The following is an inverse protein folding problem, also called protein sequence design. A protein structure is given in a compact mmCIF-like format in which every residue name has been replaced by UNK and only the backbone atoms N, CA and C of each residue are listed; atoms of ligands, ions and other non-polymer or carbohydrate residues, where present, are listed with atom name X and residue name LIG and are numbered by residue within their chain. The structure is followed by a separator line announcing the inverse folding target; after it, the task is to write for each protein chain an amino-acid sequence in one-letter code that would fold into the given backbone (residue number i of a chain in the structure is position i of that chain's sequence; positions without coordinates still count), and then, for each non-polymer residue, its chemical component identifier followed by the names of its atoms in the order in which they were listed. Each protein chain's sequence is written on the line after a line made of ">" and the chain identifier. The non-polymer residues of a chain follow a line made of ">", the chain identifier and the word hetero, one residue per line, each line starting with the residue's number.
data_IF_156132559258
#
_entry.id   IF_156132559258
#
_cell.length_a   1.000
_cell.length_b   1.000
_cell.length_c   1.000
_cell.angle_alpha   90.00
_cell.angle_beta   90.00
_cell.angle_gamma   90.00
#
_symmetry.space_group_name_H-M   'P 1'
#
loop_
_entity.id
_entity.type
_entity.pdbx_description
1 polymer ?
#
# COMPACT_ATOMS: atom_id res chain seq x y z
N UNK A 1 -15.94 0.13 -12.67
CA UNK A 1 -16.58 -0.97 -12.10
C UNK A 1 -17.66 -0.58 -11.01
N UNK A 2 -19.35 -1.58 -11.11
CA UNK A 2 -20.51 -1.24 -10.39
C UNK A 2 -19.79 -1.66 -8.66
N UNK A 3 -19.14 -2.77 -9.10
CA UNK A 3 -18.46 -3.58 -7.62
C UNK A 3 -17.22 -2.64 -7.48
N UNK A 4 -16.71 -1.87 -7.72
CA UNK A 4 -15.38 -0.90 -7.18
C UNK A 4 -15.54 -0.44 -5.76
N UNK A 5 -14.79 -0.43 -4.63
CA UNK A 5 -15.07 0.44 -3.23
C UNK A 5 -14.70 1.58 -3.79
N UNK A 6 -13.14 1.90 -4.31
CA UNK A 6 -12.39 3.28 -4.86
C UNK A 6 -12.57 3.30 -6.33
N UNK A 7 -12.53 4.54 -6.69
CA UNK A 7 -12.31 4.77 -8.41
C UNK A 7 -11.02 4.54 -9.00
N UNK A 8 -10.41 3.06 -8.93
CA UNK A 8 -8.88 2.96 -9.53
C UNK A 8 -8.43 4.13 -10.48
N UNK A 9 -9.55 4.19 -11.29
CA UNK A 9 -8.97 5.33 -13.00
C UNK A 9 -8.25 6.86 -12.33
N UNK A 10 -9.13 7.48 -10.67
CA UNK A 10 -8.92 8.28 -10.84
C UNK A 10 -7.83 8.18 -9.91
N UNK A 11 -7.58 7.06 -9.03
CA UNK A 11 -6.15 7.03 -8.15
C UNK A 11 -5.28 6.95 -8.97
N UNK A 12 -5.30 6.25 -10.19
CA UNK A 12 -4.21 5.77 -11.26
C UNK A 12 -3.47 7.11 -12.02
N UNK A 13 -4.39 8.26 -12.43
CA UNK A 13 -4.64 9.56 -12.84
C UNK A 13 -3.70 10.75 -11.69
N UNK A 14 -3.94 10.07 -10.38
CA UNK A 14 -3.27 11.19 -8.88
C UNK A 14 -1.66 10.66 -9.27
N UNK A 15 -1.96 9.37 -9.39
CA UNK A 15 -0.06 8.76 -9.04
C UNK A 15 0.74 8.93 -10.09
N UNK A 16 0.45 9.14 -11.09
CA UNK A 16 0.86 9.49 -12.68
C UNK A 16 1.32 10.52 -12.22
N UNK A 17 0.97 11.58 -10.71
CA UNK A 17 1.56 12.85 -10.90
C UNK A 17 2.69 12.95 -9.45
N UNK A 18 2.89 11.66 -8.95
CA UNK A 18 3.52 11.69 -8.03
C UNK A 18 5.27 11.85 -7.88
N UNK A 19 5.40 12.80 -7.41
CA UNK A 19 7.09 13.25 -7.98
C UNK A 19 7.52 11.62 -7.44
N UNK A 20 7.66 11.26 -6.88
CA UNK A 20 8.65 10.11 -6.41
C UNK A 20 8.33 8.63 -7.02
N UNK A 21 7.39 8.50 -7.44
CA UNK A 21 7.33 7.41 -9.01
C UNK A 21 7.73 8.51 -10.18
N UNK A 22 7.44 9.49 -10.39
CA UNK A 22 8.08 9.51 -11.44
C UNK A 22 9.97 9.72 -11.93
N UNK A 23 10.17 10.05 -10.67
CA UNK A 23 11.49 9.92 -10.42
C UNK A 23 11.98 8.24 -10.56
N UNK A 24 11.15 7.71 -10.23
CA UNK A 24 11.53 6.16 -10.15
C UNK A 24 10.48 5.07 -10.95
N UNK A 25 10.67 5.48 -12.13
CA UNK A 25 9.60 5.52 -13.57
C UNK A 25 9.31 3.33 -13.77
N UNK A 26 10.75 2.89 -13.68
CA UNK A 26 10.80 1.98 -13.54
C UNK A 26 9.80 1.13 -12.22
N UNK A 27 9.22 1.60 -11.48
CA UNK A 27 8.04 1.26 -10.55
C UNK A 27 6.72 0.81 -11.41
N UNK A 28 6.21 -0.35 -11.13
CA UNK A 28 4.95 -0.77 -11.78
C UNK A 28 4.16 -0.52 -10.05
N UNK A 29 2.83 -0.08 -10.47
CA UNK A 29 1.95 0.59 -9.93
C UNK A 29 0.43 -0.20 -10.33
N UNK A 30 0.04 -0.88 -9.50
CA UNK A 30 -1.34 -1.45 -10.12
C UNK A 30 -2.48 -1.18 -9.00
N UNK A 31 -3.29 -0.59 -9.52
CA UNK A 31 -4.66 -0.03 -8.67
C UNK A 31 -5.77 -0.79 -8.69
N UNK A 32 -6.29 -1.70 -7.79
CA UNK A 32 -8.01 -2.06 -8.00
C UNK A 32 -8.73 -1.68 -7.61
N UNK A 33 -9.99 -1.71 -7.75
CA UNK A 33 -10.74 -0.64 -7.23
C UNK A 33 -11.47 -0.91 -5.77
N UNK A 34 -11.54 -2.69 -5.84
CA UNK A 34 -11.26 -3.44 -4.89
C UNK A 34 -10.98 -4.59 -4.90
N UNK A 35 -11.01 -5.66 -3.64
CA UNK A 35 -10.19 -7.08 -3.75
C UNK A 35 -9.99 -7.83 -4.71
N UNK A 36 -10.79 -8.05 -5.57
CA UNK A 36 -11.24 -8.78 -6.98
C UNK A 36 -9.88 -8.88 -7.58
N UNK A 37 -9.03 -7.90 -7.42
CA UNK A 37 -7.67 -7.95 -8.16
C UNK A 37 -7.87 -7.81 -9.33
N UNK A 38 -8.80 -7.04 -10.58
CA UNK A 38 -9.09 -7.06 -11.54
C UNK A 38 -8.00 -6.69 -12.19
N UNK A 39 -7.19 -5.53 -11.65
CA UNK A 39 -5.79 -4.70 -11.97
C UNK A 39 -4.49 -5.82 -11.85
N UNK A 40 -4.81 -6.75 -11.12
CA UNK A 40 -3.36 -7.80 -10.36
C UNK A 40 -2.52 -7.30 -9.49
N UNK A 41 -3.16 -6.42 -8.56
CA UNK A 41 -2.54 -5.80 -7.95
C UNK A 41 -1.44 -6.02 -7.06
N UNK A 42 -0.98 -7.56 -7.07
CA UNK A 42 -0.39 -8.18 -6.31
C UNK A 42 0.92 -8.30 -6.96
N UNK A 43 1.22 -8.35 -8.07
CA UNK A 43 2.09 -8.34 -8.71
C UNK A 43 2.65 -7.31 -9.56
N UNK A 44 2.45 -5.97 -8.85
CA UNK A 44 2.97 -4.79 -9.08
C UNK A 44 3.56 -4.52 -8.10
N UNK A 45 4.74 -3.88 -8.35
CA UNK A 45 6.27 -3.51 -7.27
C UNK A 45 5.26 -2.62 -5.85
N UNK A 46 4.23 -1.65 -6.63
CA UNK A 46 3.15 -1.31 -5.56
C UNK A 46 2.25 -1.53 -6.10
N UNK A 47 1.48 -2.03 -4.65
CA UNK A 47 -0.21 -2.77 -5.47
C UNK A 47 -1.28 -1.95 -3.96
N UNK A 48 -2.50 -1.46 -4.76
CA UNK A 48 -3.62 -1.12 -4.18
C UNK A 48 -4.76 -1.53 -4.52
N UNK A 49 -5.14 -2.14 -3.67
CA UNK A 49 -6.88 -2.86 -3.66
C UNK A 49 -7.49 -1.56 -3.19
N UNK A 50 -8.95 -1.09 -3.78
CA UNK A 50 -9.65 -0.71 -2.71
C UNK A 50 -10.62 -1.11 -1.49
N UNK A 51 -10.59 -0.28 -0.52
CA UNK A 51 -10.97 -1.10 0.72
C UNK A 51 -11.58 -0.15 1.59
N UNK A 52 -12.39 -0.54 2.58
CA UNK A 52 -13.04 0.08 3.63
C UNK A 52 -11.92 0.09 4.86
N UNK A 53 -11.50 1.86 5.01
CA UNK A 53 -10.62 1.87 6.01
C UNK A 53 -11.30 2.38 7.50
N UNK A 54 -10.26 2.57 8.57
CA UNK A 54 -11.04 3.53 9.47
C UNK A 54 -9.76 4.38 9.81
N UNK A 55 -10.34 5.79 10.13
CA UNK A 55 -9.29 6.55 10.24
C UNK A 55 -10.19 7.90 11.75
N UNK A 56 -9.83 7.99 12.22
CA UNK A 56 -10.20 8.76 13.69
C UNK A 56 -11.46 8.33 13.83
N UNK A 57 -11.68 6.88 13.79
CA UNK A 57 -13.20 6.60 14.26
C UNK A 57 -13.94 6.52 13.08
N UNK A 58 -13.70 7.06 11.68
CA UNK A 58 -14.68 6.93 10.99
C UNK A 58 -14.28 6.24 9.77
N UNK A 59 -15.55 5.33 9.30
CA UNK A 59 -15.21 4.29 8.18
C UNK A 59 -15.30 5.17 6.84
N UNK A 60 -14.02 4.91 5.76
CA UNK A 60 -14.10 5.71 4.66
C UNK A 60 -13.40 4.74 3.73
N UNK A 61 -13.39 5.61 2.74
CA UNK A 61 -12.81 4.61 1.48
C UNK A 61 -11.34 4.76 1.25
N UNK A 62 -10.81 3.88 0.97
CA UNK A 62 -9.25 4.03 0.70
C UNK A 62 -8.80 2.64 0.20
N UNK A 63 -7.67 2.34 0.54
CA UNK A 63 -6.93 1.24 -0.04
C UNK A 63 -5.94 0.69 0.91
N UNK A 64 -5.76 -1.07 0.63
CA UNK A 64 -5.04 -1.96 1.08
C UNK A 64 -3.77 -2.00 0.07
N UNK A 65 -2.38 -1.41 0.82
CA UNK A 65 -1.55 -0.88 -0.09
C UNK A 65 -0.86 -2.64 0.35
N UNK A 66 0.00 -2.80 -1.17
CA UNK A 66 0.70 -3.98 -1.10
C UNK A 66 1.94 -3.19 -1.57
N UNK A 67 3.39 -4.10 -1.31
CA UNK A 67 4.43 -3.61 -2.04
C UNK A 67 5.32 -4.93 -1.83
N UNK A 68 6.51 -5.47 -2.60
CA UNK A 68 7.14 -5.80 -3.24
C UNK A 68 7.31 -7.48 -3.50
N UNK A 69 6.39 -6.85 -4.83
CA UNK A 69 6.43 -8.16 -5.45
C UNK A 69 7.31 -8.05 -6.23
N UNK A 70 8.38 -9.48 -6.90
CA UNK A 70 9.20 -9.39 -7.67
C UNK A 70 9.33 -10.92 -8.36
N UNK A 71 9.41 -10.34 -10.03
CA UNK A 71 8.63 -10.97 -11.00
C UNK A 71 9.69 -11.98 -11.16
N UNK A 72 10.83 -12.13 -10.97
CA UNK A 72 12.30 -12.27 -11.22
C UNK A 72 12.48 -13.27 -9.86
N UNK A 73 11.99 -12.74 -8.88
CA UNK A 73 12.41 -13.84 -7.44
C UNK A 73 10.74 -14.86 -7.49
N UNK A 74 9.97 -14.36 -8.33
CA UNK A 74 8.64 -15.20 -8.53
C UNK A 74 8.06 -14.86 -7.07
N UNK A 75 7.47 -14.12 -6.74
CA UNK A 75 7.14 -13.03 -5.67
C UNK A 75 6.26 -11.97 -5.89
N UNK A 76 5.10 -12.73 -5.08
CA UNK A 76 3.72 -11.42 -4.89
C UNK A 76 4.03 -10.30 -3.63
N UNK A 77 3.73 -9.09 -3.73
CA UNK A 77 3.66 -8.32 -3.07
C UNK A 77 3.00 -8.65 -1.87
N UNK A 78 3.00 -8.04 -0.94
CA UNK A 78 3.05 -8.36 0.66
C UNK A 78 1.92 -7.05 1.22
N UNK A 79 1.00 -7.08 2.54
CA UNK A 79 0.19 -6.07 2.61
C UNK A 79 1.13 -5.34 3.71
N UNK A 80 1.38 -3.89 3.58
CA UNK A 80 2.26 -2.92 4.15
C UNK A 80 1.33 -2.08 5.14
N UNK A 81 0.17 -1.86 5.01
CA UNK A 81 -0.50 -1.15 5.57
C UNK A 81 -1.98 -0.99 4.74
N UNK A 82 -2.66 -0.05 5.17
CA UNK A 82 -4.20 0.41 4.61
C UNK A 82 -4.08 1.93 4.90
N UNK A 83 -4.73 2.58 3.72
CA UNK A 83 -4.89 3.96 3.88
C UNK A 83 -6.11 4.14 3.53
N UNK A 84 -6.35 6.05 3.97
CA UNK A 84 -7.48 6.44 3.11
C UNK A 84 -7.38 7.31 1.95
N UNK A 85 -8.00 7.06 0.70
CA UNK A 85 -7.77 7.66 -0.71
C UNK A 85 -7.33 8.92 -0.51
N UNK A 86 -7.57 9.72 0.33
CA UNK A 86 -6.97 10.92 0.27
C UNK A 86 -5.54 11.04 0.77
N UNK A 87 -4.51 10.27 1.65
CA UNK A 87 -3.42 9.87 1.84
C UNK A 87 -2.21 8.90 0.96
N UNK A 88 -3.41 8.66 0.00
CA UNK A 88 -2.42 7.65 -1.22
C UNK A 88 -0.98 8.16 -1.79
N UNK A 89 -1.21 9.60 -2.04
CA UNK A 89 0.21 10.08 -2.28
C UNK A 89 1.39 9.86 -1.06
N UNK A 90 0.76 10.28 0.32
CA UNK A 90 1.85 10.19 0.92
C UNK A 90 2.40 9.05 1.11
N UNK A 91 1.62 8.17 1.16
CA UNK A 91 1.68 6.63 1.69
C UNK A 91 2.53 6.12 0.61
N UNK A 92 2.17 6.32 -0.91
CA UNK A 92 3.33 5.68 -2.02
C UNK A 92 4.65 6.86 -1.65
N UNK A 93 4.71 7.99 -1.01
CA UNK A 93 6.03 8.60 -1.37
C UNK A 93 6.74 8.31 -0.23
N UNK A 94 6.31 7.79 0.98
CA UNK A 94 6.67 7.04 2.02
C UNK A 94 7.39 5.70 1.84
N UNK A 95 6.58 5.03 0.89
CA UNK A 95 7.52 3.34 0.51
C UNK A 95 8.25 4.01 -0.30
N UNK A 96 8.58 4.72 -1.52
CA UNK A 96 9.54 4.99 -2.28
C UNK A 96 10.49 5.55 -2.11
N UNK A 97 10.38 6.53 -0.77
CA UNK A 97 11.69 7.23 -0.53
C UNK A 97 11.98 6.03 0.69
N UNK A 98 10.93 5.66 1.95
CA UNK A 98 11.73 4.18 2.60
C UNK A 98 12.72 3.01 1.51
N UNK A 99 12.33 3.09 0.21
CA UNK A 99 12.94 2.09 -0.63
C UNK A 99 14.45 3.20 -1.34
N UNK A 100 14.55 4.48 -1.48
CA UNK A 100 15.25 4.87 -1.61
C UNK A 100 16.46 5.25 -1.04
N UNK A 101 16.05 5.40 0.11
CA UNK A 101 17.10 5.15 1.98
C UNK A 101 17.96 3.71 1.79
N UNK A 102 16.93 2.73 1.74
CA UNK A 102 17.22 1.56 2.60
C UNK A 102 18.19 0.21 0.84
N UNK A 103 17.69 1.12 0.19
CA UNK A 103 17.97 -0.27 -0.92
C UNK A 103 19.28 -0.08 -1.26
N UNK A 104 20.10 -1.37 -1.18
CA UNK A 104 21.36 -1.60 -1.88
C UNK A 104 21.53 -1.35 -3.25
N UNK A 105 22.86 -1.31 -3.92
CA UNK A 105 22.62 -0.46 -5.36
C UNK A 105 22.07 -2.30 -6.65
N UNK A 106 21.15 -1.32 -7.09
CA UNK A 106 20.74 -2.56 -8.21
C UNK A 106 19.43 -3.03 -7.43
N UNK A 107 19.17 -2.98 -6.17
CA UNK A 107 18.03 -3.58 -4.85
C UNK A 107 16.36 -3.17 -5.82
N UNK A 108 15.91 -4.06 -6.20
CA UNK A 108 14.26 -4.03 -6.20
C UNK A 108 13.68 -3.59 -5.09
N UNK A 109 12.27 -2.79 -5.21
CA UNK A 109 11.57 -2.36 -4.16
C UNK A 109 11.13 -4.19 -3.40
N UNK A 110 10.97 -4.99 -3.96
CA UNK A 110 10.99 -6.55 -3.38
C UNK A 110 11.56 -7.04 -2.71
N UNK A 111 13.12 -7.08 -3.08
CA UNK A 111 13.83 -7.21 -2.09
C UNK A 111 14.29 -6.57 -0.92
N UNK A 112 13.84 -5.80 -0.95
CA UNK A 112 14.19 -4.29 0.12
C UNK A 112 13.19 -4.78 1.07
N UNK A 113 11.67 -4.39 0.24
CA UNK A 113 10.60 -5.24 1.79
C UNK A 113 11.16 -6.10 2.58
N UNK A 114 11.56 -7.48 1.75
CA UNK A 114 12.08 -8.58 2.58
C UNK A 114 12.87 -8.44 3.42
N UNK A 115 13.95 -7.61 3.07
CA UNK A 115 14.95 -7.86 3.93
C UNK A 115 14.79 -6.96 4.95
N UNK A 116 14.37 -5.74 4.81
CA UNK A 116 13.55 -4.69 5.70
C UNK A 116 12.09 -5.16 7.16
N UNK A 117 11.63 -5.63 6.09
CA UNK A 117 10.55 -6.33 6.78
C UNK A 117 9.25 -5.62 6.39
N UNK A 118 7.85 -5.91 5.85
CA UNK A 118 6.85 -5.26 5.88
C UNK A 118 6.00 -4.59 7.07
N UNK A 119 6.25 -4.99 7.72
CA UNK A 119 6.46 -4.38 9.48
C UNK A 119 6.98 -2.32 9.41
N UNK A 120 8.12 -2.58 9.01
CA UNK A 120 9.08 -1.60 8.76
C UNK A 120 8.77 -0.55 7.78
N UNK A 121 7.93 -1.10 6.62
CA UNK A 121 7.44 -0.30 5.25
C UNK A 121 6.33 0.20 6.30
N UNK A 122 5.33 -0.65 7.10
CA UNK A 122 3.80 0.00 7.11
C UNK A 122 4.54 1.11 8.57
N UNK A 123 5.47 1.03 9.62
CA UNK A 123 5.73 1.78 10.31
C UNK A 123 6.28 3.42 9.40
N UNK A 124 6.86 3.10 8.37
CA UNK A 124 6.83 4.34 7.68
C UNK A 124 5.62 5.28 6.80
N UNK A 125 4.71 4.21 6.72
CA UNK A 125 3.54 4.92 6.24
C UNK A 125 2.87 5.36 7.03
N UNK A 126 2.71 4.57 8.10
CA UNK A 126 2.16 5.27 9.70
C UNK A 126 2.73 6.83 10.20
N UNK A 127 4.34 6.49 10.30
CA UNK A 127 4.75 7.82 10.68
C UNK A 127 4.63 8.75 9.35
N UNK A 128 4.91 8.85 8.20
CA UNK A 128 4.58 9.79 6.72
C UNK A 128 3.14 10.22 7.47
N UNK A 129 1.92 9.72 7.88
CA UNK A 129 0.51 9.92 8.44
C UNK A 129 0.05 10.32 9.95
N UNK A 130 1.06 9.90 10.56
CA UNK A 130 1.31 10.36 12.06
C UNK A 130 -0.39 11.40 12.36
N UNK A 131 -0.02 12.55 11.69
CA UNK A 131 -0.67 13.71 12.07
C UNK A 131 -2.25 13.49 11.75
N UNK A 132 -2.84 12.23 10.81
CA UNK A 132 -3.98 11.79 10.00
C UNK A 132 -4.23 10.86 11.14
N UNK A 133 -3.68 9.84 11.54
CA UNK A 133 -3.78 8.26 11.68
C UNK A 133 -3.65 8.02 13.36
N UNK A 134 -4.52 8.33 14.00
CA UNK A 134 -4.60 7.75 15.27
C UNK A 134 -4.99 6.50 15.17
N UNK A 135 -4.36 5.36 15.33
CA UNK A 135 -4.54 4.01 15.76
C UNK A 135 -6.17 4.35 16.58
N UNK A 136 -7.18 3.51 15.91
CA UNK A 136 -8.22 3.23 16.85
C UNK A 136 -7.90 1.97 17.62
N UNK A 137 -8.73 2.02 18.50
CA UNK A 137 -8.75 1.00 19.78
C UNK A 137 -8.60 -0.51 18.50
N UNK A 138 -7.85 -1.16 18.61
CA UNK A 138 -7.76 -2.53 17.66
C UNK A 138 -8.88 -3.38 18.03
N UNK A 139 -9.83 -4.32 17.07
CA UNK A 139 -10.95 -4.36 17.43
C UNK A 139 -10.70 -5.66 18.67
N UNK A 140 -10.78 -6.06 19.73
CA UNK A 140 -10.97 -6.94 20.63
C UNK A 140 -10.76 -8.31 19.87
N UNK A 141 -10.14 -9.28 19.65
CA UNK A 141 -10.44 -10.39 18.90
C UNK A 141 -11.03 -11.29 20.39
N UNK A 142 -12.49 -11.25 19.70
CA UNK A 142 -13.67 -12.07 20.44
C UNK A 142 -12.77 -13.50 20.72
N UNK A 143 -11.98 -14.59 21.79
CA UNK A 143 -11.45 -15.07 21.76
C UNK A 143 -12.53 -16.33 21.32
N UNK A 144 -11.80 -17.28 20.53
CA UNK A 144 -12.65 -18.13 19.29
C UNK A 144 -13.03 -19.48 20.43
N UNK A 145 -14.43 -19.81 20.71
CA UNK A 145 -14.34 -20.65 21.54
C UNK A 145 -14.41 -21.64 20.91
N UNK A 146 -13.27 -23.02 21.01
CA UNK A 146 -13.28 -24.22 20.38
C UNK A 146 -14.10 -25.24 21.02
N UNK A 147 -15.17 -25.40 21.11
CA UNK A 147 -15.89 -26.60 21.28
C UNK A 147 -15.62 -27.81 20.70
#
# INVERSE_FOLDING_TARGET
>A
CALGITESPVAGRRLAGNAALRRNSSLRVFVSGCPNSCAQHQIGDIGLAGSRVRVNGRTTDGYQVYAGADLDDHEIGVVVGRVAAEDLDAAVTAIVGTWEALRHPGESLGRTVRRFTPEGFSLQIQAALADRWAPGPEPAVAPVLVR
#
